data_IF_030103497329
#
_entry.id   IF_030103497329
#
_cell.length_a   1.000
_cell.length_b   1.000
_cell.length_c   1.000
_cell.angle_alpha   90.00
_cell.angle_beta   90.00
_cell.angle_gamma   90.00
#
_symmetry.space_group_name_H-M   'P 1'
#
loop_
_entity.id
_entity.type
_entity.pdbx_description
1 polymer ?
#
# COMPACT_ATOMS: atom_id res chain seq x y z
N UNK A 1 25.98 -7.48 32.49
CA UNK A 1 27.28 -7.22 32.85
C UNK A 1 28.20 -8.50 33.15
N UNK A 2 28.03 -9.40 32.74
CA UNK A 2 29.34 -10.31 32.69
C UNK A 2 29.95 -10.35 31.47
N UNK A 3 31.26 -10.75 31.72
CA UNK A 3 32.33 -10.52 30.28
C UNK A 3 33.04 -11.87 30.68
N UNK A 4 33.29 -12.70 29.24
CA UNK A 4 33.61 -14.25 29.18
C UNK A 4 34.89 -14.86 30.03
N UNK A 5 34.97 -16.37 29.57
CA UNK A 5 35.84 -16.66 28.64
C UNK A 5 35.80 -18.16 27.71
N UNK A 6 35.59 -17.79 26.43
CA UNK A 6 36.71 -18.98 25.32
C UNK A 6 36.44 -20.24 25.60
N UNK A 7 36.09 -21.04 24.86
CA UNK A 7 36.99 -22.56 24.18
C UNK A 7 36.59 -22.80 22.56
N UNK A 8 37.71 -22.53 22.08
CA UNK A 8 37.63 -23.05 20.61
C UNK A 8 37.19 -24.70 20.12
N UNK A 9 36.73 -25.09 18.81
CA UNK A 9 36.84 -24.60 17.72
C UNK A 9 35.91 -25.44 16.84
N UNK A 10 35.73 -25.18 15.38
CA UNK A 10 36.15 -25.85 14.25
C UNK A 10 34.86 -25.36 12.92
N UNK A 11 35.99 -24.90 12.35
CA UNK A 11 35.58 -24.65 10.86
C UNK A 11 34.76 -23.81 10.17
N UNK A 12 35.00 -22.51 9.52
CA UNK A 12 35.17 -22.49 8.16
C UNK A 12 33.55 -22.16 7.46
N UNK A 13 33.14 -21.14 6.54
CA UNK A 13 33.86 -20.57 5.77
C UNK A 13 33.46 -18.94 5.72
N UNK A 14 34.45 -17.78 6.09
CA UNK A 14 34.47 -17.07 5.24
C UNK A 14 34.44 -16.50 3.70
N UNK A 15 33.69 -15.75 2.91
CA UNK A 15 34.42 -14.52 2.40
C UNK A 15 33.30 -14.48 1.34
N UNK A 16 33.51 -12.92 0.93
CA UNK A 16 32.62 -12.01 -0.22
C UNK A 16 33.36 -12.38 -1.11
N UNK A 17 32.50 -12.47 -2.72
CA UNK A 17 32.63 -12.27 -3.69
C UNK A 17 32.01 -10.88 -4.50
N UNK A 18 32.02 -9.93 -5.15
CA UNK A 18 31.74 -8.92 -5.78
C UNK A 18 32.15 -9.32 -7.32
N UNK A 19 31.77 -9.70 -8.17
CA UNK A 19 32.02 -10.03 -9.56
C UNK A 19 31.18 -8.70 -10.15
N UNK A 20 32.29 -7.45 -10.88
CA UNK A 20 31.59 -6.91 -11.72
C UNK A 20 32.17 -7.62 -13.13
N UNK A 21 30.64 -7.88 -14.07
CA UNK A 21 31.14 -8.44 -15.08
C UNK A 21 30.33 -7.20 -16.39
N UNK A 22 31.37 -6.77 -17.09
CA UNK A 22 31.25 -5.80 -18.29
C UNK A 22 31.05 -6.69 -20.01
N UNK A 23 30.79 -6.35 -20.45
CA UNK A 23 30.88 -6.80 -21.59
C UNK A 23 31.21 -8.12 -22.10
N UNK A 24 30.26 -8.91 -22.54
CA UNK A 24 29.80 -8.93 -24.26
C UNK A 24 28.65 -9.77 -24.60
N UNK A 25 28.75 -9.29 -25.71
CA UNK A 25 27.13 -9.92 -26.54
C UNK A 25 27.94 -11.49 -26.86
N UNK A 26 26.78 -12.54 -26.45
CA UNK A 26 26.57 -13.87 -27.04
C UNK A 26 25.50 -14.33 -26.25
N UNK A 27 24.79 -14.39 -27.30
CA UNK A 27 23.29 -15.23 -26.63
C UNK A 27 23.82 -16.87 -26.65
N UNK A 28 23.75 -17.32 -25.08
CA UNK A 28 24.04 -18.70 -24.36
C UNK A 28 22.66 -18.96 -23.54
N UNK A 29 21.73 -19.74 -24.44
CA UNK A 29 20.26 -20.41 -23.73
C UNK A 29 20.82 -21.39 -22.52
N UNK A 30 21.07 -20.82 -21.19
CA UNK A 30 21.64 -21.86 -19.76
C UNK A 30 20.63 -22.90 -20.14
N UNK A 31 20.99 -23.81 -20.79
CA UNK A 31 20.08 -24.89 -20.29
C UNK A 31 21.18 -25.65 -19.02
N UNK A 32 20.60 -25.33 -18.01
CA UNK A 32 20.89 -26.21 -16.15
C UNK A 32 20.00 -27.01 -16.08
N UNK A 33 20.00 -28.11 -16.87
CA UNK A 33 19.31 -29.46 -16.33
C UNK A 33 19.38 -29.78 -14.80
N UNK A 34 17.80 -29.20 -13.96
CA UNK A 34 17.65 -29.80 -12.69
C UNK A 34 17.54 -30.96 -12.90
N UNK A 35 18.67 -31.80 -11.93
CA UNK A 35 18.67 -33.72 -12.35
C UNK A 35 17.73 -33.89 -10.60
N UNK A 36 16.13 -34.13 -10.68
CA UNK A 36 15.35 -34.84 -10.48
C UNK A 36 15.09 -36.38 -10.96
N UNK A 37 16.02 -37.07 -10.72
CA UNK A 37 15.61 -38.57 -10.73
C UNK A 37 16.33 -39.05 -12.30
N UNK A 38 17.04 -40.29 -12.40
CA UNK A 38 17.78 -41.10 -13.58
C UNK A 38 16.88 -41.42 -14.53
N UNK A 39 15.27 -40.03 -14.85
CA UNK A 39 14.67 -40.90 -16.28
C UNK A 39 14.67 -39.34 -16.87
N UNK A 40 15.14 -39.71 -18.40
CA UNK A 40 14.89 -38.34 -19.20
C UNK A 40 14.23 -37.07 -19.08
N UNK A 41 15.56 -36.26 -19.04
CA UNK A 41 15.55 -34.94 -18.89
C UNK A 41 14.49 -34.50 -19.48
N UNK A 42 13.09 -33.57 -19.14
CA UNK A 42 11.63 -33.16 -19.19
C UNK A 42 12.46 -31.96 -20.25
N UNK A 43 12.79 -32.28 -21.74
CA UNK A 43 12.83 -31.32 -22.85
C UNK A 43 11.82 -30.03 -22.53
N UNK A 44 11.45 -28.73 -22.07
CA UNK A 44 11.02 -28.11 -22.61
C UNK A 44 11.31 -26.93 -23.45
N UNK A 45 10.67 -26.87 -24.85
CA UNK A 45 11.18 -26.46 -26.12
C UNK A 45 10.31 -25.00 -26.03
N UNK A 46 9.53 -24.64 -25.13
CA UNK A 46 8.78 -23.67 -25.07
C UNK A 46 8.35 -22.98 -23.72
N UNK A 47 9.02 -21.57 -23.37
CA UNK A 47 8.73 -20.92 -22.10
C UNK A 47 9.96 -20.72 -21.13
N UNK A 48 10.03 -19.97 -20.18
CA UNK A 48 10.46 -20.13 -18.99
C UNK A 48 10.09 -21.11 -17.74
N UNK A 49 10.76 -21.95 -17.00
CA UNK A 49 10.14 -22.43 -16.20
C UNK A 49 9.49 -21.91 -14.80
N UNK A 50 8.02 -21.70 -14.69
CA UNK A 50 7.47 -20.87 -13.32
C UNK A 50 8.23 -20.69 -12.07
N UNK A 51 9.17 -19.86 -11.59
CA UNK A 51 9.63 -19.51 -10.45
C UNK A 51 10.74 -19.59 -10.30
N UNK A 52 11.46 -19.43 -11.88
CA UNK A 52 12.83 -18.45 -12.04
C UNK A 52 13.33 -17.48 -11.69
N UNK A 53 14.08 -17.09 -11.58
CA UNK A 53 14.28 -15.65 -11.11
C UNK A 53 14.50 -14.75 -12.38
N UNK A 54 14.61 -15.01 -13.45
CA UNK A 54 15.31 -14.86 -14.94
C UNK A 54 13.42 -14.22 -15.59
N UNK A 55 12.80 -15.07 -15.19
CA UNK A 55 11.55 -15.51 -16.17
C UNK A 55 10.90 -13.96 -16.09
N UNK A 56 10.78 -13.13 -14.98
CA UNK A 56 10.12 -11.81 -14.93
C UNK A 56 10.93 -10.90 -15.73
N UNK A 57 12.20 -10.94 -15.79
CA UNK A 57 12.72 -10.03 -16.58
C UNK A 57 13.02 -10.14 -18.32
N UNK A 58 12.84 -11.39 -18.48
CA UNK A 58 13.05 -12.20 -19.84
C UNK A 58 11.62 -11.41 -20.42
N UNK A 59 10.51 -11.32 -19.82
CA UNK A 59 8.98 -11.23 -20.18
C UNK A 59 8.90 -9.65 -20.18
N UNK A 60 9.54 -8.87 -19.43
CA UNK A 60 9.39 -7.66 -19.47
C UNK A 60 10.31 -7.34 -21.15
N UNK A 61 11.02 -7.55 -21.10
CA UNK A 61 12.07 -7.15 -22.04
C UNK A 61 10.78 -7.53 -23.42
N UNK A 62 10.39 -8.77 -23.40
CA UNK A 62 9.46 -9.11 -24.77
C UNK A 62 8.25 -8.14 -24.47
N UNK A 63 7.45 -7.70 -23.72
CA UNK A 63 6.59 -6.99 -23.24
C UNK A 63 6.58 -5.45 -23.91
N UNK A 64 8.43 -5.14 -23.41
CA UNK A 64 8.68 -3.97 -23.70
C UNK A 64 8.70 -3.34 -25.44
N UNK A 65 8.89 -4.68 -25.92
CA UNK A 65 9.40 -4.71 -27.62
C UNK A 65 7.54 -4.07 -28.40
N UNK A 66 6.32 -4.81 -27.34
CA UNK A 66 5.15 -4.27 -27.82
C UNK A 66 5.20 -3.16 -27.22
N UNK A 67 5.50 -2.55 -26.37
CA UNK A 67 5.24 -0.97 -25.95
C UNK A 67 5.82 0.17 -27.02
N UNK A 68 7.10 -0.45 -27.66
CA UNK A 68 7.82 0.50 -28.13
C UNK A 68 7.28 0.48 -29.11
N UNK A 69 6.28 -0.19 -29.90
CA UNK A 69 5.57 0.22 -30.96
C UNK A 69 4.43 1.27 -31.23
N UNK A 70 4.43 2.02 -29.98
CA UNK A 70 2.98 3.00 -29.26
C UNK A 70 3.99 4.33 -28.97
N UNK A 71 3.52 5.10 -29.23
CA UNK A 71 4.17 6.40 -29.29
C UNK A 71 3.72 6.92 -28.29
N UNK A 72 4.87 8.13 -27.15
CA UNK A 72 4.30 8.76 -26.04
C UNK A 72 3.23 9.57 -26.23
N UNK A 73 3.33 10.61 -27.15
CA UNK A 73 2.32 11.56 -27.51
C UNK A 73 0.91 11.24 -28.42
N UNK A 74 0.51 9.95 -28.47
CA UNK A 74 -0.29 9.39 -29.53
C UNK A 74 -1.79 9.46 -28.85
N UNK A 75 -2.81 9.12 -29.24
CA UNK A 75 -4.42 9.12 -29.04
C UNK A 75 -4.93 7.33 -28.17
N UNK A 76 -3.74 7.12 -28.45
CA UNK A 76 -3.27 5.40 -28.25
C UNK A 76 -2.30 5.76 -27.02
N UNK A 77 -2.82 5.07 -25.62
CA UNK A 77 -1.39 4.33 -24.71
C UNK A 77 -1.87 3.13 -24.23
N UNK A 78 -0.46 2.22 -24.21
CA UNK A 78 -0.57 0.93 -23.62
C UNK A 78 0.37 0.98 -22.14
N UNK A 79 -0.57 -0.02 -21.60
CA UNK A 79 0.35 -0.72 -20.49
C UNK A 79 0.76 -1.99 -20.35
N UNK A 80 1.57 -2.72 -19.68
CA UNK A 80 1.68 -3.76 -19.75
C UNK A 80 2.00 -4.28 -18.03
N UNK A 81 1.37 -5.22 -18.02
CA UNK A 81 1.44 -5.73 -16.03
C UNK A 81 1.81 -7.26 -16.16
N UNK A 82 2.25 -8.31 -16.28
CA UNK A 82 2.79 -9.60 -16.56
C UNK A 82 1.92 -9.92 -17.87
N UNK A 83 0.74 -10.63 -17.81
CA UNK A 83 0.25 -11.54 -19.29
C UNK A 83 -0.52 -10.16 -20.09
N UNK A 84 -1.23 -9.32 -18.86
CA UNK A 84 -1.95 -8.27 -18.89
C UNK A 84 -1.47 -7.15 -19.80
N UNK A 85 -2.05 -6.57 -21.01
CA UNK A 85 -2.59 -5.32 -21.69
C UNK A 85 -3.28 -5.07 -21.78
N UNK A 86 -3.59 -3.25 -21.46
CA UNK A 86 -4.25 -2.41 -21.53
C UNK A 86 -4.19 -1.41 -22.37
N UNK A 87 -5.16 -1.20 -23.28
CA UNK A 87 -5.04 -0.30 -24.31
C UNK A 87 -5.83 0.84 -23.75
N UNK A 88 -5.83 2.08 -23.95
CA UNK A 88 -6.19 3.54 -23.49
C UNK A 88 -6.68 4.32 -24.69
N UNK A 89 -7.08 4.78 -25.06
CA UNK A 89 -7.44 5.36 -26.17
C UNK A 89 -8.13 6.56 -25.66
N UNK A 90 -8.06 7.58 -26.32
CA UNK A 90 -8.43 9.19 -26.45
C UNK A 90 -9.16 9.34 -27.45
N UNK A 91 -10.26 10.00 -27.51
CA UNK A 91 -10.91 10.88 -29.20
C UNK A 91 -12.14 11.50 -28.87
N UNK A 92 -11.94 12.32 -29.43
CA UNK A 92 -13.23 13.36 -29.66
C UNK A 92 -14.35 12.84 -30.27
N UNK A 93 -14.45 11.96 -30.97
CA UNK A 93 -15.60 11.30 -31.54
C UNK A 93 -15.92 9.61 -31.59
N UNK A 94 -16.83 9.43 -31.76
CA UNK A 94 -17.36 7.77 -31.75
C UNK A 94 -17.24 7.06 -32.35
N UNK A 95 -16.60 7.20 -33.75
CA UNK A 95 -16.49 6.51 -34.99
C UNK A 95 -14.96 6.18 -35.20
N UNK A 96 -14.14 7.19 -34.57
CA UNK A 96 -12.59 7.09 -34.32
C UNK A 96 -12.04 6.19 -33.28
N UNK A 97 -12.78 5.61 -32.03
CA UNK A 97 -12.70 4.64 -31.14
C UNK A 97 -12.40 3.09 -31.62
N UNK A 98 -13.62 2.80 -32.99
CA UNK A 98 -13.42 1.49 -33.49
C UNK A 98 -11.87 1.64 -34.60
N UNK A 99 -11.92 2.82 -35.10
CA UNK A 99 -10.50 2.86 -36.56
C UNK A 99 -9.51 2.66 -35.73
N UNK A 100 -9.02 3.73 -34.24
CA UNK A 100 -8.19 3.97 -33.96
C UNK A 100 -7.33 2.76 -32.55
N UNK A 101 -8.66 1.95 -32.62
CA UNK A 101 -8.82 0.70 -31.78
C UNK A 101 -8.26 -0.55 -32.34
N UNK A 102 -8.82 -0.67 -33.67
CA UNK A 102 -8.78 -1.81 -34.05
C UNK A 102 -7.20 -1.59 -34.94
N UNK A 103 -7.15 -0.85 -35.04
CA UNK A 103 -5.62 -0.02 -35.38
C UNK A 103 -4.20 -0.47 -34.69
N UNK A 104 -4.73 -0.01 -33.07
CA UNK A 104 -3.70 -0.32 -32.08
C UNK A 104 -3.82 -2.26 -31.96
N UNK A 105 -5.10 -2.65 -31.83
CA UNK A 105 -5.03 -4.09 -31.48
C UNK A 105 -4.34 -5.14 -32.86
N UNK A 106 -4.32 -4.22 -34.15
CA UNK A 106 -3.29 -5.22 -34.90
C UNK A 106 -2.13 -5.14 -34.57
N UNK A 107 -1.45 -3.80 -34.94
CA UNK A 107 0.29 -3.69 -33.96
C UNK A 107 0.53 -4.79 -32.94
N UNK A 108 -0.46 -5.27 -31.83
CA UNK A 108 -0.28 -5.93 -30.80
C UNK A 108 -0.23 -7.52 -31.48
N UNK A 109 -1.63 -7.71 -32.26
CA UNK A 109 -1.81 -9.01 -32.98
C UNK A 109 0.08 -9.45 -33.75
N UNK A 110 -0.01 -8.54 -34.56
CA UNK A 110 1.32 -8.58 -34.95
C UNK A 110 2.57 -8.84 -34.55
N UNK A 111 2.45 -8.10 -33.41
CA UNK A 111 3.31 -8.06 -32.47
C UNK A 111 3.43 -9.87 -31.64
N UNK A 112 2.17 -9.77 -31.40
CA UNK A 112 2.29 -11.55 -30.67
C UNK A 112 2.30 -12.52 -31.58
N UNK A 113 2.26 -12.40 -33.18
CA UNK A 113 2.85 -13.44 -33.97
C UNK A 113 4.58 -13.53 -34.03
N UNK A 114 5.20 -12.25 -34.41
CA UNK A 114 6.49 -12.34 -34.39
C UNK A 114 7.16 -12.96 -33.02
N UNK A 115 6.78 -13.54 -31.43
CA UNK A 115 6.86 -13.67 -30.90
C UNK A 115 6.17 -14.96 -30.51
N UNK A 116 5.24 -15.58 -31.35
CA UNK A 116 4.83 -17.22 -31.41
C UNK A 116 3.80 -16.73 -29.96
N UNK A 117 2.87 -15.68 -29.61
CA UNK A 117 2.09 -15.57 -28.45
C UNK A 117 0.89 -15.28 -29.05
N UNK A 118 -0.23 -15.84 -28.32
CA UNK A 118 -1.76 -15.56 -28.51
C UNK A 118 -2.24 -15.18 -27.45
N UNK A 119 -3.55 -14.17 -27.86
CA UNK A 119 -4.10 -13.27 -26.96
C UNK A 119 -5.80 -14.43 -26.75
N UNK A 120 -6.17 -14.35 -25.81
CA UNK A 120 -7.23 -14.93 -25.41
C UNK A 120 -8.69 -13.76 -25.35
N UNK A 121 -8.88 -14.55 -26.53
CA UNK A 121 -10.52 -13.49 -26.78
C UNK A 121 -11.47 -13.17 -26.04
N UNK A 122 -11.62 -14.33 -24.76
CA UNK A 122 -12.87 -14.66 -24.23
C UNK A 122 -12.13 -14.00 -22.85
N UNK A 123 -11.11 -13.88 -22.42
CA UNK A 123 -10.78 -13.04 -21.16
C UNK A 123 -10.37 -11.04 -21.75
N UNK A 124 -10.25 -10.82 -22.71
CA UNK A 124 -10.38 -9.73 -23.30
C UNK A 124 -11.58 -9.02 -23.25
N UNK A 125 -12.08 -7.73 -22.45
CA UNK A 125 -12.87 -7.14 -22.54
C UNK A 125 -12.66 -5.92 -22.40
N UNK A 126 -13.53 -4.83 -23.15
CA UNK A 126 -13.36 -3.26 -23.04
C UNK A 126 -14.64 -2.18 -22.06
N UNK A 127 -14.03 -1.47 -22.00
CA UNK A 127 -15.43 -0.13 -21.17
C UNK A 127 -15.07 1.05 -21.45
N UNK A 128 -15.85 1.58 -22.18
CA UNK A 128 -15.94 3.22 -22.57
C UNK A 128 -16.66 3.87 -21.03
N UNK A 129 -15.81 5.15 -20.93
CA UNK A 129 -15.57 6.09 -19.89
C UNK A 129 -15.91 7.27 -20.36
N UNK A 130 -17.87 7.41 -19.92
CA UNK A 130 -18.14 8.89 -20.85
C UNK A 130 -17.42 9.93 -20.00
N UNK A 131 -17.33 10.71 -20.96
CA UNK A 131 -17.25 12.61 -20.57
C UNK A 131 -18.10 13.69 -20.43
N UNK A 132 -18.80 13.26 -21.32
CA UNK A 132 -20.35 14.17 -21.08
C UNK A 132 -21.55 12.93 -21.51
N UNK A 133 -22.96 13.35 -21.07
CA UNK A 133 -23.90 12.94 -21.19
C UNK A 133 -24.70 11.98 -22.46
N UNK A 134 -24.12 12.01 -23.55
CA UNK A 134 -24.46 11.58 -24.57
C UNK A 134 -23.24 10.96 -25.40
N UNK A 135 -23.30 9.47 -25.21
CA UNK A 135 -22.80 8.10 -26.11
C UNK A 135 -23.90 7.88 -26.97
N UNK A 136 -23.83 8.37 -28.10
CA UNK A 136 -25.00 7.96 -29.34
C UNK A 136 -24.23 6.18 -29.99
N UNK A 137 -23.26 6.09 -29.71
CA UNK A 137 -23.30 4.48 -30.37
C UNK A 137 -22.08 3.65 -29.79
N UNK A 138 -21.89 2.27 -29.59
CA UNK A 138 -20.50 2.12 -28.76
C UNK A 138 -19.76 1.07 -29.65
N UNK A 139 -18.68 1.63 -29.71
CA UNK A 139 -17.29 1.25 -30.90
C UNK A 139 -17.13 -0.32 -30.94
N UNK A 140 -17.03 -0.42 -32.28
CA UNK A 140 -16.91 -2.10 -32.33
C UNK A 140 -15.53 -2.28 -32.93
N UNK A 141 -14.66 -2.86 -31.53
CA UNK A 141 -13.05 -3.22 -31.68
C UNK A 141 -13.10 -4.74 -31.26
N UNK A 142 -12.25 -5.34 -32.57
CA UNK A 142 -12.11 -6.93 -33.09
C UNK A 142 -10.49 -6.72 -32.35
N UNK A 143 -10.69 -8.46 -31.98
CA UNK A 143 -9.28 -8.87 -31.92
C UNK A 143 -9.64 -10.33 -32.36
N UNK A 144 -8.10 -10.95 -33.06
CA UNK A 144 -8.60 -11.91 -34.01
C UNK A 144 -9.38 -12.06 -34.78
N UNK A 145 -9.71 -11.04 -35.66
CA UNK A 145 -11.10 -10.93 -36.12
C UNK A 145 -12.35 -10.84 -35.40
N UNK A 146 -12.31 -11.14 -34.21
CA UNK A 146 -13.69 -11.92 -33.53
C UNK A 146 -14.14 -10.38 -32.44
N UNK A 147 -15.25 -9.48 -32.42
CA UNK A 147 -15.62 -8.58 -31.84
C UNK A 147 -15.55 -8.81 -30.21
N UNK A 148 -14.80 -8.14 -29.77
CA UNK A 148 -14.29 -8.23 -28.16
C UNK A 148 -15.78 -7.82 -27.19
N UNK A 149 -15.83 -8.35 -26.22
CA UNK A 149 -17.46 -7.95 -25.37
C UNK A 149 -16.78 -6.33 -24.61
N UNK A 150 -18.48 -6.01 -24.63
CA UNK A 150 -18.51 -4.83 -23.81
C UNK A 150 -18.81 -5.10 -22.70
N UNK A 151 -18.22 -4.95 -21.43
CA UNK A 151 -18.57 -4.87 -20.08
C UNK A 151 -18.56 -3.71 -19.63
N UNK A 152 -19.64 -3.25 -18.83
CA UNK A 152 -20.22 -2.57 -17.65
C UNK A 152 -19.22 -2.21 -16.32
N UNK A 153 -18.43 -3.69 -16.45
CA UNK A 153 -17.90 -3.64 -14.98
C UNK A 153 -16.10 -4.46 -15.51
N UNK A 154 -15.56 -3.94 -15.53
CA UNK A 154 -13.98 -3.94 -16.09
C UNK A 154 -12.93 -4.21 -14.98
N UNK A 155 -12.59 -5.74 -15.18
CA UNK A 155 -11.64 -5.76 -14.05
C UNK A 155 -10.43 -5.97 -14.65
N UNK A 156 -9.17 -5.13 -13.78
CA UNK A 156 -7.82 -4.60 -13.87
C UNK A 156 -6.89 -4.53 -12.81
N UNK A 157 -5.69 -5.74 -12.63
CA UNK A 157 -4.87 -5.49 -11.33
C UNK A 157 -5.68 -5.48 -10.29
N UNK A 158 -6.95 -6.38 -9.96
CA UNK A 158 -7.98 -6.28 -8.61
C UNK A 158 -8.54 -4.98 -8.56
N UNK A 159 -8.50 -4.46 -9.03
CA UNK A 159 -9.91 -3.04 -9.40
C UNK A 159 -10.58 -3.41 -10.23
N UNK A 160 -12.04 -2.78 -10.07
CA UNK A 160 -12.99 -3.07 -10.68
C UNK A 160 -13.72 -1.68 -11.06
N UNK A 161 -13.76 -1.30 -12.34
CA UNK A 161 -13.93 -0.02 -12.88
C UNK A 161 -15.32 -0.11 -13.45
N UNK A 162 -15.94 1.08 -13.84
CA UNK A 162 -17.72 1.21 -14.40
C UNK A 162 -17.36 2.32 -15.37
N UNK A 163 -18.43 1.98 -16.31
CA UNK A 163 -18.49 3.22 -17.31
C UNK A 163 -18.66 4.80 -16.71
N UNK A 164 -19.02 4.78 -15.17
CA UNK A 164 -19.71 6.30 -15.04
C UNK A 164 -17.99 6.90 -13.90
N UNK A 165 -17.06 5.62 -13.75
CA UNK A 165 -16.06 5.98 -13.03
C UNK A 165 -16.47 6.28 -11.67
N UNK A 166 -17.59 5.66 -11.25
CA UNK A 166 -17.93 5.91 -9.66
C UNK A 166 -17.27 4.88 -8.83
N UNK A 167 -16.71 3.54 -9.31
CA UNK A 167 -16.44 2.67 -8.35
C UNK A 167 -16.79 2.36 -7.36
N UNK A 168 -18.07 2.00 -7.19
CA UNK A 168 -19.10 1.41 -7.10
C UNK A 168 -19.01 0.16 -6.68
N UNK A 169 -19.55 -0.52 -7.79
CA UNK A 169 -19.16 -2.02 -8.03
C UNK A 169 -17.65 -2.62 -7.21
N UNK A 170 -16.53 -1.43 -7.32
CA UNK A 170 -15.31 -1.89 -6.46
C UNK A 170 -15.92 -2.22 -5.01
N UNK A 171 -15.97 -0.93 -4.61
CA UNK A 171 -16.43 -0.41 -3.01
C UNK A 171 -17.55 -1.25 -2.39
N UNK A 172 -18.28 -1.74 -3.24
CA UNK A 172 -19.75 -2.67 -2.94
C UNK A 172 -18.82 -4.19 -2.54
N UNK A 173 -17.93 -4.33 -3.05
CA UNK A 173 -16.88 -5.96 -3.19
C UNK A 173 -16.32 -5.62 -1.64
N UNK A 174 -15.52 -4.46 -1.66
CA UNK A 174 -14.78 -4.03 -0.63
C UNK A 174 -15.65 -4.18 0.30
N UNK A 175 -16.50 -3.64 0.94
CA UNK A 175 -17.76 -3.34 1.90
C UNK A 175 -18.23 -4.60 2.30
N UNK A 176 -18.77 -5.65 1.43
CA UNK A 176 -18.51 -6.61 1.41
C UNK A 176 -17.19 -7.72 2.46
N UNK A 177 -16.20 -7.80 1.91
CA UNK A 177 -15.18 -8.18 2.28
C UNK A 177 -14.80 -7.71 3.95
N UNK A 178 -14.73 -6.10 3.91
CA UNK A 178 -14.99 -5.81 5.41
C UNK A 178 -15.69 -6.07 6.10
N UNK A 179 -17.51 -5.86 5.87
CA UNK A 179 -18.14 -6.53 6.79
C UNK A 179 -17.98 -8.05 6.95
N UNK A 180 -17.60 -8.93 6.39
CA UNK A 180 -17.20 -10.56 6.69
C UNK A 180 -15.85 -10.21 7.80
N UNK A 181 -14.99 -9.40 7.38
CA UNK A 181 -13.80 -9.54 8.21
C UNK A 181 -14.36 -9.23 9.62
N UNK A 182 -15.22 -8.01 9.30
CA UNK A 182 -15.61 -7.37 10.86
C UNK A 182 -16.79 -8.47 11.17
N UNK A 183 -17.60 -8.99 11.02
CA UNK A 183 -17.90 -10.09 11.25
C UNK A 183 -17.35 -11.27 12.22
N UNK A 184 -16.55 -11.79 11.53
CA UNK A 184 -15.69 -12.59 12.33
C UNK A 184 -14.76 -12.03 13.54
N UNK A 185 -13.94 -10.75 13.16
CA UNK A 185 -13.41 -10.06 14.08
C UNK A 185 -15.20 -9.87 15.95
N UNK A 186 -16.58 -9.85 15.37
CA UNK A 186 -17.51 -9.51 16.24
C UNK A 186 -17.63 -10.91 16.78
N UNK A 187 -17.16 -11.95 15.67
CA UNK A 187 -17.33 -13.29 16.55
C UNK A 187 -16.34 -13.28 17.98
N UNK A 188 -15.22 -13.04 17.29
CA UNK A 188 -13.87 -13.41 18.46
C UNK A 188 -14.09 -12.39 19.69
N UNK A 189 -15.32 -11.19 19.57
CA UNK A 189 -15.08 -10.20 20.41
C UNK A 189 -16.64 -10.44 21.60
N UNK A 190 -17.04 -11.25 21.18
CA UNK A 190 -18.64 -11.82 21.87
C UNK A 190 -18.41 -12.17 23.35
N UNK A 191 -19.21 -10.91 24.42
CA UNK A 191 -19.09 -11.33 25.44
C UNK A 191 -19.25 -12.07 26.46
N UNK A 192 -19.42 -13.75 25.73
CA UNK A 192 -19.89 -14.90 26.53
C UNK A 192 -18.20 -15.73 26.38
N UNK A 193 -18.05 -15.86 25.48
CA UNK A 193 -16.77 -16.49 24.82
C UNK A 193 -15.08 -15.75 24.42
N UNK A 194 -15.50 -14.41 24.07
CA UNK A 194 -14.20 -13.14 23.21
C UNK A 194 -13.34 -12.85 23.97
N UNK A 195 -13.13 -11.44 23.65
CA UNK A 195 -11.89 -10.42 24.11
C UNK A 195 -12.74 -9.45 25.14
N UNK A 196 -12.20 -8.92 26.49
CA UNK A 196 -12.95 -9.19 27.68
C UNK A 196 -13.59 -7.31 26.92
N UNK A 197 -14.58 -7.19 27.85
CA UNK A 197 -15.39 -5.43 27.56
C UNK A 197 -14.70 -4.48 27.40
N UNK A 198 -13.80 -4.65 28.14
CA UNK A 198 -12.32 -3.65 28.58
C UNK A 198 -11.65 -3.01 27.13
N UNK A 199 -11.81 -3.86 26.17
CA UNK A 199 -10.77 -4.15 24.65
C UNK A 199 -11.92 -3.86 24.19
N UNK A 200 -13.55 -4.07 23.99
CA UNK A 200 -14.69 -3.04 23.47
C UNK A 200 -15.04 -1.54 23.28
N UNK A 201 -14.70 -1.37 24.11
CA UNK A 201 -14.80 0.06 24.90
C UNK A 201 -13.53 1.20 24.32
N UNK A 202 -12.92 1.03 23.90
CA UNK A 202 -11.66 1.23 23.18
C UNK A 202 -12.00 1.12 21.40
N UNK A 203 -13.07 0.53 21.25
CA UNK A 203 -13.95 0.78 19.88
C UNK A 203 -14.78 1.50 19.62
N UNK A 204 -15.26 2.13 21.13
CA UNK A 204 -16.06 3.57 20.88
C UNK A 204 -15.93 4.63 20.24
N UNK A 205 -15.22 4.77 19.04
CA UNK A 205 -15.30 5.79 18.16
C UNK A 205 -14.80 7.26 18.76
N UNK A 206 -14.18 7.09 19.87
CA UNK A 206 -13.61 8.42 20.70
C UNK A 206 -12.26 7.80 21.19
N UNK A 207 -11.47 8.71 20.73
CA UNK A 207 -10.00 8.71 20.89
C UNK A 207 -9.43 10.04 21.38
N UNK A 208 -8.79 9.71 23.22
CA UNK A 208 -8.43 10.70 23.73
C UNK A 208 -7.24 10.30 23.89
N UNK A 209 -6.09 11.79 24.19
CA UNK A 209 -4.88 10.81 24.69
C UNK A 209 -4.13 12.41 25.84
N UNK A 210 -3.49 11.92 26.72
CA UNK A 210 -3.49 12.47 27.50
C UNK A 210 -1.51 12.62 27.82
N UNK A 211 -1.15 13.82 28.73
CA UNK A 211 0.26 13.82 29.59
C UNK A 211 0.24 13.79 30.93
N UNK A 212 0.74 13.13 31.71
CA UNK A 212 1.07 13.62 33.00
C UNK A 212 2.46 14.04 33.49
N UNK A 213 2.45 15.13 34.19
CA UNK A 213 3.67 15.12 34.64
C UNK A 213 4.44 15.46 36.11
N UNK A 214 5.46 14.66 36.33
CA UNK A 214 6.04 14.39 37.92
C UNK A 214 7.30 14.71 37.53
N UNK A 215 6.98 15.51 39.05
CA UNK A 215 8.54 16.38 39.90
C UNK A 215 8.45 16.19 41.23
N UNK A 216 10.11 15.05 41.00
CA UNK A 216 10.15 14.62 42.38
C UNK A 216 9.27 13.59 43.12
N UNK A 217 8.59 12.72 42.11
CA UNK A 217 7.39 11.79 42.48
C UNK A 217 6.28 12.47 42.69
N UNK A 218 5.69 13.00 42.66
CA UNK A 218 4.77 13.99 42.29
C UNK A 218 3.72 14.39 41.45
N UNK A 219 2.80 14.28 40.95
CA UNK A 219 2.21 14.49 40.10
C UNK A 219 1.80 16.49 40.30
N UNK A 220 2.43 16.98 39.37
CA UNK A 220 2.42 18.41 38.74
C UNK A 220 1.16 18.81 38.13
N UNK A 221 1.35 18.25 37.27
CA UNK A 221 0.15 18.97 36.24
C UNK A 221 -0.01 17.85 35.12
N UNK A 222 -1.26 17.73 34.22
CA UNK A 222 -1.57 17.19 33.26
C UNK A 222 -2.42 17.88 32.49
N UNK A 223 -1.98 17.35 30.98
CA UNK A 223 -3.14 18.19 29.75
C UNK A 223 -3.33 16.57 29.13
N UNK A 224 -4.93 17.43 29.29
CA UNK A 224 -5.80 16.29 27.53
C UNK A 224 -6.80 16.71 26.67
N UNK A 225 -6.25 15.56 26.07
CA UNK A 225 -6.84 16.58 24.61
C UNK A 225 -7.61 15.01 23.61
N UNK A 226 -8.81 15.87 23.24
CA UNK A 226 -9.67 14.91 22.37
C UNK A 226 -9.52 15.10 20.89
N UNK A 227 -9.67 14.02 20.53
CA UNK A 227 -8.89 13.42 18.57
C UNK A 227 -10.09 13.06 17.79
N UNK A 228 -10.61 13.70 16.93
CA UNK A 228 -11.71 13.08 15.75
C UNK A 228 -11.40 11.55 15.71
N UNK A 229 -12.92 11.44 15.69
CA UNK A 229 -13.13 9.83 15.43
C UNK A 229 -12.68 9.18 14.60
N UNK A 230 -11.97 9.58 13.54
CA UNK A 230 -11.50 8.68 12.64
C UNK A 230 -9.92 8.17 13.08
N UNK A 231 -9.86 8.68 14.39
CA UNK A 231 -8.30 8.89 14.31
C UNK A 231 -8.05 7.42 15.10
N UNK A 232 -6.41 6.72 14.79
CA UNK A 232 -6.39 5.76 15.38
C UNK A 232 -5.80 5.02 16.46
N UNK A 233 -5.65 4.73 17.87
CA UNK A 233 -5.06 4.57 18.89
C UNK A 233 -3.08 4.73 19.13
N UNK A 234 -3.00 4.38 17.48
CA UNK A 234 -1.59 4.66 17.40
C UNK A 234 -1.26 5.91 17.11
N UNK A 235 -2.24 6.54 16.53
CA UNK A 235 -1.53 8.20 16.32
C UNK A 235 -1.77 8.79 17.47
N UNK A 236 -3.02 8.52 18.33
CA UNK A 236 -3.16 8.70 19.59
C UNK A 236 -2.01 8.85 20.48
N UNK A 237 -1.11 7.81 20.51
CA UNK A 237 0.11 7.17 21.17
C UNK A 237 0.81 8.31 20.88
N UNK A 238 1.51 8.31 19.17
CA UNK A 238 2.20 8.72 18.92
C UNK A 238 1.99 10.98 19.18
N UNK A 239 0.91 11.39 19.00
CA UNK A 239 0.19 12.72 19.49
C UNK A 239 0.72 12.74 21.26
N UNK A 240 0.66 11.96 21.69
CA UNK A 240 0.82 12.29 22.96
C UNK A 240 2.20 12.26 23.51
N UNK A 241 3.17 11.40 22.35
CA UNK A 241 4.63 11.40 23.07
C UNK A 241 5.24 13.19 21.89
N UNK A 242 4.65 13.69 20.45
CA UNK A 242 4.64 14.88 20.36
C UNK A 242 4.32 16.18 21.73
N UNK A 243 3.06 15.97 21.91
CA UNK A 243 2.79 16.65 22.70
C UNK A 243 3.79 17.21 24.02
N UNK A 244 4.48 15.75 24.61
CA UNK A 244 5.47 15.43 25.76
C UNK A 244 6.27 16.13 25.50
N UNK A 245 6.88 16.28 23.96
CA UNK A 245 8.09 16.96 23.87
C UNK A 245 7.94 18.35 23.63
N UNK A 246 6.85 18.74 22.96
CA UNK A 246 6.65 20.10 22.90
C UNK A 246 6.20 20.91 24.33
N UNK A 247 5.95 20.29 24.77
CA UNK A 247 5.48 20.64 26.62
C UNK A 247 6.74 20.64 27.14
N UNK A 248 7.91 20.07 26.90
CA UNK A 248 9.52 19.79 27.57
C UNK A 248 9.76 21.35 26.68
N UNK A 249 9.85 21.65 25.20
CA UNK A 249 10.34 22.47 24.59
C UNK A 249 9.57 24.11 25.47
N UNK A 250 8.24 23.96 25.40
CA UNK A 250 7.22 25.02 25.83
C UNK A 250 7.71 25.78 27.39
N UNK A 251 7.98 25.09 28.29
CA UNK A 251 8.80 24.95 29.50
C UNK A 251 10.25 24.88 29.96
N UNK A 252 10.82 24.93 28.91
CA UNK A 252 12.40 25.07 28.59
C UNK A 252 13.15 24.13 29.55
N UNK A 253 12.55 22.79 29.95
CA UNK A 253 12.86 21.60 30.82
C UNK A 253 14.28 21.41 30.23
N UNK A 254 15.14 21.40 30.60
CA UNK A 254 16.62 20.59 30.91
C UNK A 254 16.80 19.37 30.51
N UNK A 255 15.95 18.48 31.06
CA UNK A 255 15.86 17.37 30.95
C UNK A 255 15.05 16.18 31.29
N UNK A 256 14.28 15.27 30.29
CA UNK A 256 13.40 14.80 30.80
C UNK A 256 13.33 13.24 30.18
N UNK A 257 12.52 12.37 31.13
CA UNK A 257 12.06 11.03 30.81
C UNK A 257 10.73 11.06 30.46
N UNK A 258 10.50 10.76 29.33
CA UNK A 258 8.82 10.36 28.02
C UNK A 258 8.58 9.38 28.53
N UNK A 259 8.17 8.87 29.37
CA UNK A 259 7.72 7.12 29.62
C UNK A 259 6.62 7.09 28.55
N UNK A 260 6.29 6.12 27.53
CA UNK A 260 4.72 5.66 27.65
C UNK A 260 4.90 4.15 26.76
N UNK A 261 3.63 3.37 27.47
CA UNK A 261 3.22 2.22 27.31
C UNK A 261 3.39 1.44 25.67
N UNK A 262 2.89 2.06 24.88
CA UNK A 262 3.11 2.01 23.15
C UNK A 262 4.24 1.81 22.99
N UNK A 263 4.83 0.21 22.91
CA UNK A 263 5.97 -0.25 22.15
C UNK A 263 6.00 0.24 20.49
N UNK A 264 4.82 0.09 20.11
CA UNK A 264 4.62 0.48 18.61
C UNK A 264 5.16 2.05 18.35
N UNK A 265 4.39 2.87 18.89
CA UNK A 265 5.08 4.44 18.85
C UNK A 265 6.34 4.53 19.22
N UNK A 266 7.33 4.04 20.25
CA UNK A 266 8.59 4.05 20.55
C UNK A 266 9.29 3.81 19.49
N UNK A 267 9.50 2.69 19.11
CA UNK A 267 9.69 1.72 17.63
C UNK A 267 9.47 2.76 16.37
N UNK A 268 8.53 3.39 16.49
CA UNK A 268 8.35 3.81 14.94
C UNK A 268 8.89 5.25 14.98
N UNK A 269 9.28 5.72 16.04
CA UNK A 269 10.45 6.89 16.59
C UNK A 269 11.87 6.36 16.10
N UNK A 270 12.79 5.21 16.55
CA UNK A 270 13.57 4.65 16.55
C UNK A 270 14.48 5.25 15.11
N UNK A 271 14.10 4.31 14.20
CA UNK A 271 14.20 4.74 12.72
C UNK A 271 15.57 5.78 12.39
N UNK A 272 16.15 5.39 11.50
CA UNK A 272 17.21 6.79 11.22
C UNK A 272 16.45 6.85 9.44
N UNK A 273 15.59 6.39 9.04
CA UNK A 273 15.14 6.32 7.66
C UNK A 273 12.74 6.48 7.94
N UNK A 274 12.80 7.88 7.94
CA UNK A 274 11.08 8.00 7.79
C UNK A 274 10.51 8.79 7.20
N UNK A 275 9.16 8.04 6.55
CA UNK A 275 8.57 8.98 5.51
C UNK A 275 7.52 9.66 5.64
N UNK A 276 6.79 9.51 6.63
CA UNK A 276 5.82 10.03 7.33
C UNK A 276 6.00 11.34 8.17
N UNK A 277 5.70 12.42 7.44
CA UNK A 277 5.77 13.98 7.82
C UNK A 277 5.57 14.42 9.25
N UNK A 278 4.50 13.14 9.75
CA UNK A 278 4.71 13.84 11.44
C UNK A 278 5.32 13.06 12.03
N UNK A 279 5.84 12.13 12.46
CA UNK A 279 6.54 11.42 12.76
C UNK A 279 8.50 12.18 12.49
N UNK A 280 8.60 12.74 11.42
CA UNK A 280 9.64 13.54 11.22
C UNK A 280 9.81 14.76 11.80
N UNK A 281 8.22 15.12 12.37
CA UNK A 281 8.02 16.77 12.92
C UNK A 281 8.07 16.01 14.35
N UNK A 282 8.19 15.00 14.91
CA UNK A 282 8.44 14.74 16.50
C UNK A 282 9.74 14.50 16.49
N UNK A 283 10.43 13.26 15.88
CA UNK A 283 12.26 13.74 15.36
C UNK A 283 12.82 14.54 15.48
N UNK A 284 12.56 15.63 14.68
CA UNK A 284 12.88 17.09 14.53
C UNK A 284 13.09 17.36 15.67
N UNK A 285 11.43 17.61 16.41
CA UNK A 285 11.67 17.92 17.59
C UNK A 285 12.09 18.07 18.95
N UNK A 286 12.91 16.27 18.93
CA UNK A 286 13.42 15.77 19.58
C UNK A 286 14.64 15.80 19.67
N UNK A 287 15.26 16.13 18.38
CA UNK A 287 17.14 16.83 18.28
C UNK A 287 17.01 18.20 17.71
N UNK A 288 16.00 19.24 18.08
CA UNK A 288 16.39 20.51 18.52
C UNK A 288 15.96 21.36 19.86
N UNK A 289 15.66 20.24 20.98
CA UNK A 289 15.46 20.27 21.98
C UNK A 289 17.50 20.94 22.59
N UNK A 290 17.03 21.64 23.32
CA UNK A 290 18.52 21.74 24.37
C UNK A 290 18.31 21.38 25.06
N UNK A 291 17.14 20.35 25.25
CA UNK A 291 16.83 20.04 26.26
C UNK A 291 17.37 18.38 26.48
N UNK A 292 17.79 17.43 27.29
CA UNK A 292 18.39 16.04 27.12
C UNK A 292 16.85 14.97 27.55
N UNK A 293 16.14 14.82 26.16
CA UNK A 293 14.73 14.34 26.43
C UNK A 293 15.41 12.89 25.86
N UNK A 294 14.50 11.34 26.96
CA UNK A 294 14.95 10.34 26.89
C UNK A 294 13.64 9.53 26.70
N UNK A 295 13.22 8.71 25.53
CA UNK A 295 11.96 8.18 25.26
C UNK A 295 12.55 6.80 26.42
N UNK A 296 11.12 6.34 26.79
CA UNK A 296 11.17 5.04 27.83
C UNK A 296 10.11 3.95 27.47
N UNK A 297 9.91 2.76 27.39
CA UNK A 297 9.07 2.09 27.56
C UNK A 297 8.43 1.48 28.73
N UNK A 298 7.53 1.67 29.12
CA UNK A 298 6.95 0.65 30.12
C UNK A 298 5.78 0.14 29.76
N UNK A 299 6.10 -1.17 30.82
CA UNK A 299 4.77 -2.15 31.04
C UNK A 299 3.22 -1.42 31.15
N UNK A 300 2.00 -1.81 30.57
CA UNK A 300 1.03 -1.36 30.79
C UNK A 300 0.23 -1.87 31.98
N UNK A 301 -0.61 -1.60 32.49
CA UNK A 301 -0.97 -2.46 34.01
C UNK A 301 0.02 -3.00 34.96
N UNK A 302 0.96 -2.31 35.06
CA UNK A 302 1.88 -2.69 36.11
C UNK A 302 1.73 -2.50 37.19
N UNK A 303 0.75 -1.46 37.81
CA UNK A 303 0.97 -0.53 39.18
C UNK A 303 2.08 0.57 39.24
N UNK A 304 2.11 0.68 37.69
CA UNK A 304 3.03 2.11 37.52
C UNK A 304 1.86 3.00 37.76
N UNK A 305 1.81 4.09 39.14
CA UNK A 305 1.43 5.05 39.15
C UNK A 305 1.56 5.75 38.22
N UNK A 306 2.33 6.93 37.43
CA UNK A 306 1.78 7.29 36.43
C UNK A 306 1.56 7.10 35.06
N UNK A 307 1.67 5.59 34.79
CA UNK A 307 0.81 4.97 33.53
C UNK A 307 -0.51 5.03 34.05
N UNK A 308 -1.14 4.30 34.79
CA UNK A 308 -2.33 4.19 35.27
C UNK A 308 -3.29 5.45 35.35
N UNK A 309 -2.33 6.66 36.05
CA UNK A 309 -3.03 8.01 36.00
C UNK A 309 -3.16 8.38 34.37
N UNK A 310 -2.50 7.91 33.68
CA UNK A 310 -2.31 8.43 32.24
C UNK A 310 -3.60 8.10 31.21
N UNK A 311 -3.68 6.44 31.55
CA UNK A 311 -4.65 5.33 31.30
C UNK A 311 -6.30 6.27 31.82
N UNK A 312 -6.10 6.56 32.93
CA UNK A 312 -7.40 7.48 33.33
C UNK A 312 -7.91 8.43 32.81
N UNK A 313 -6.87 9.20 32.94
CA UNK A 313 -7.37 10.53 31.88
C UNK A 313 -7.28 10.67 30.41
N UNK A 314 -6.88 9.51 29.67
CA UNK A 314 -7.20 9.16 28.88
C UNK A 314 -8.56 8.67 28.32
N UNK A 315 -9.19 7.84 28.94
CA UNK A 315 -10.17 7.59 29.09
C UNK A 315 -11.02 8.60 29.37
N UNK A 316 -11.23 9.35 30.17
CA UNK A 316 -11.79 10.88 30.54
C UNK A 316 -11.60 12.28 29.15
N UNK A 317 -10.42 11.92 28.62
CA UNK A 317 -10.52 13.22 27.32
C UNK A 317 -11.39 12.43 26.48
N UNK A 318 -11.87 11.32 25.95
CA UNK A 318 -13.14 11.26 25.11
C UNK A 318 -14.54 11.43 25.36
N UNK A 319 -14.64 12.26 26.72
CA UNK A 319 -15.58 12.76 27.06
C UNK A 319 -15.45 14.06 26.74
N UNK A 320 -14.85 14.67 26.42
CA UNK A 320 -14.61 16.46 26.76
C UNK A 320 -15.90 16.32 25.30
N UNK A 321 -16.45 17.27 25.06
CA UNK A 321 -17.61 17.83 24.00
C UNK A 321 -16.79 18.30 22.63
N UNK A 322 -15.49 19.02 22.64
CA UNK A 322 -14.65 19.58 21.28
C UNK A 322 -13.74 19.06 21.35
N UNK A 323 -13.05 18.80 19.93
CA UNK A 323 -11.98 18.03 19.43
C UNK A 323 -10.85 19.11 19.22
N UNK A 324 -9.80 18.81 19.77
CA UNK A 324 -8.59 19.71 19.97
C UNK A 324 -7.62 19.18 18.89
N UNK A 325 -8.16 18.29 18.24
CA UNK A 325 -6.77 17.63 17.12
C UNK A 325 -7.68 16.94 15.97
N UNK A 326 -7.04 17.42 14.94
CA UNK A 326 -8.06 17.19 13.47
C UNK A 326 -6.71 16.13 12.82
N UNK A 327 -7.02 14.86 12.42
CA UNK A 327 -5.65 14.24 11.56
C UNK A 327 -6.44 14.14 9.97
N UNK A 328 -6.09 14.37 9.26
CA UNK A 328 -6.59 14.74 8.04
C UNK A 328 -6.79 13.45 7.31
N UNK A 329 -7.60 13.79 6.05
CA UNK A 329 -8.63 12.83 5.83
C UNK A 329 -8.36 11.17 5.21
N UNK A 330 -9.76 10.61 5.24
CA UNK A 330 -10.28 9.49 5.28
C UNK A 330 -9.90 9.18 3.05
N UNK A 331 -9.80 8.08 2.70
CA UNK A 331 -9.61 7.98 1.07
C UNK A 331 -10.38 8.62 0.66
N UNK A 332 -11.95 8.35 0.69
CA UNK A 332 -12.61 9.76 -0.24
C UNK A 332 -12.54 11.07 -0.58
N UNK A 333 -11.36 11.14 0.40
CA UNK A 333 -11.09 12.83 -0.53
C UNK A 333 -9.79 12.88 -1.52
N UNK A 334 -9.14 11.76 -1.77
CA UNK A 334 -7.95 11.37 -2.14
C UNK A 334 -8.82 10.82 -3.35
N UNK A 335 -10.03 10.42 -3.55
CA UNK A 335 -10.67 9.88 -4.57
C UNK A 335 -11.23 10.70 -4.98
N UNK A 336 -11.28 12.12 -5.04
CA UNK A 336 -12.17 12.96 -5.58
C UNK A 336 -10.87 13.88 -6.40
N UNK A 337 -9.80 13.74 -6.53
CA UNK A 337 -8.63 14.31 -6.52
C UNK A 337 -8.07 13.62 -7.76
N UNK A 338 -8.08 12.06 -7.40
CA UNK A 338 -7.98 10.91 -8.50
C UNK A 338 -8.22 11.07 -9.87
N UNK A 339 -9.95 11.20 -9.04
CA UNK A 339 -10.97 11.28 -10.19
C UNK A 339 -10.63 12.37 -11.51
N UNK A 340 -10.33 13.68 -11.16
CA UNK A 340 -10.14 14.93 -11.82
C UNK A 340 -8.87 14.58 -12.86
N UNK A 341 -7.92 13.81 -12.18
CA UNK A 341 -6.54 13.72 -13.69
C UNK A 341 -6.99 12.57 -14.59
N UNK A 342 -7.68 11.06 -14.05
CA UNK A 342 -8.18 10.21 -15.10
C UNK A 342 -9.22 10.79 -16.16
N UNK A 343 -9.79 11.59 -15.77
CA UNK A 343 -11.05 11.76 -16.36
C UNK A 343 -10.56 12.76 -17.27
N UNK A 344 -9.69 13.88 -17.26
CA UNK A 344 -9.02 14.51 -18.29
C UNK A 344 -8.40 13.65 -19.53
N UNK A 345 -8.08 12.56 -19.22
CA UNK A 345 -7.04 11.83 -20.08
C UNK A 345 -7.45 10.79 -20.66
N UNK A 346 -8.64 9.68 -20.52
CA UNK A 346 -8.65 9.01 -21.08
C UNK A 346 -9.68 8.15 -20.83
N UNK A 347 -10.60 8.02 -22.35
CA UNK A 347 -12.04 7.90 -22.52
C UNK A 347 -12.27 6.23 -22.92
N UNK A 348 -11.59 5.24 -23.22
CA UNK A 348 -11.82 4.34 -23.54
C UNK A 348 -10.53 3.18 -22.61
N UNK A 349 -10.59 2.04 -22.04
CA UNK A 349 -9.93 1.03 -21.20
C UNK A 349 -10.37 -0.32 -22.13
N UNK A 350 -9.39 -0.94 -22.60
CA UNK A 350 -9.76 -2.38 -22.80
C UNK A 350 -8.52 -2.71 -22.43
N UNK A 351 -9.11 -3.98 -22.09
CA UNK A 351 -7.56 -5.14 -21.17
C UNK A 351 -7.94 -6.13 -21.82
N UNK A 352 -6.89 -6.72 -23.12
CA UNK A 352 -6.52 -8.20 -23.48
C UNK A 352 -5.49 -8.60 -22.44
N UNK A 353 -6.08 -9.87 -22.61
CA UNK A 353 -5.12 -10.92 -21.88
C UNK A 353 -4.75 -12.30 -23.12
#
# INVERSE_FOLDING_TARGET
>A
MIVCPRGRAANRCNSNACLALTLHSQYRIIQESLRINEKDPWKFNVGVPQGSCAEPILWLLTANEALNKFGVNTEVKVQAFADDFVVLISSTASYNFSQIGNSALTKLEKWAEDFSLSFSHEKSKFTMFKHRNNNTHIPTIKLLSKRIQYSKELKYLGLAFDPNFSWMPHLNKLKEKITKLQQKIYRILRATWGLKPEVIKTVNNRVGFEIVVFEDGNEKEHEIWRLNKETTVFIAEMAAIGEAVDYCKRRQIAKANIISDSRLALVSIEPLEENRKFILNIKNSLQDTNSNVLLWWTKAHAGNKGNERTDYFAKKATEKQEIDFYFCKTKRQRKTEMRKNIRQNCQILCVIQ
#
